data_IF_173844326159
#
_entry.id   IF_173844326159
#
_cell.length_a   1.000
_cell.length_b   1.000
_cell.length_c   1.000
_cell.angle_alpha   90.00
_cell.angle_beta   90.00
_cell.angle_gamma   90.00
#
_symmetry.space_group_name_H-M   'P 1'
#
loop_
_entity.id
_entity.type
_entity.pdbx_description
1 polymer ?
#
# COMPACT_ATOMS: atom_id res chain seq x y z
N UNK A 1 -8.83 -13.18 -6.11
CA UNK A 1 -8.63 -12.35 -6.57
C UNK A 1 -7.26 -11.45 -5.57
N UNK A 2 -6.29 -10.92 -5.86
CA UNK A 2 -6.04 -9.96 -4.49
C UNK A 2 -5.79 -8.44 -5.67
N UNK A 3 -6.20 -7.78 -4.48
CA UNK A 3 -6.25 -6.38 -4.87
C UNK A 3 -5.06 -5.67 -3.97
N UNK A 4 -4.37 -4.64 -4.60
CA UNK A 4 -3.45 -3.96 -4.00
C UNK A 4 -3.91 -2.48 -3.76
N UNK A 5 -4.36 -2.04 -1.96
CA UNK A 5 -4.82 -1.19 -1.78
C UNK A 5 -4.19 0.37 -1.25
N UNK A 6 -3.05 -0.05 -2.05
CA UNK A 6 -1.86 1.37 -2.17
C UNK A 6 -2.52 2.37 -3.23
N UNK A 7 -2.84 2.00 -3.97
CA UNK A 7 -3.66 2.92 -5.21
C UNK A 7 -5.11 2.31 -5.80
N UNK A 8 -6.67 3.23 -5.56
CA UNK A 8 -7.93 2.76 -5.36
C UNK A 8 -8.23 4.19 -6.31
N UNK A 9 -8.75 4.08 -7.19
CA UNK A 9 -9.69 5.15 -8.13
C UNK A 9 -11.12 4.39 -7.63
N UNK A 10 -11.72 5.39 -7.39
CA UNK A 10 -13.27 5.38 -7.25
C UNK A 10 -14.07 6.81 -7.67
N UNK A 11 -15.70 6.32 -7.57
CA UNK A 11 -16.39 8.06 -7.75
C UNK A 11 -17.39 8.10 -6.34
N UNK A 12 -17.85 8.87 -6.40
CA UNK A 12 -18.78 9.12 -4.79
C UNK A 12 -20.22 8.38 -4.98
N UNK A 13 -20.16 7.65 -5.05
CA UNK A 13 -21.11 6.46 -5.23
C UNK A 13 -22.33 5.86 -4.23
N UNK A 14 -23.32 5.49 -3.89
CA UNK A 14 -23.82 4.78 -2.90
C UNK A 14 -23.24 3.42 -2.62
N UNK A 15 -22.72 2.38 -3.61
CA UNK A 15 -22.06 1.44 -4.05
C UNK A 15 -20.28 1.90 -3.76
N UNK A 16 -20.28 2.52 -3.84
CA UNK A 16 -18.82 2.89 -3.21
C UNK A 16 -18.63 3.40 -1.73
N UNK A 17 -19.65 3.74 -1.51
CA UNK A 17 -19.78 4.03 0.46
C UNK A 17 -19.90 3.07 1.19
N UNK A 18 -20.73 2.00 0.26
CA UNK A 18 -21.45 1.04 1.16
C UNK A 18 -19.60 -0.15 1.50
N UNK A 19 -19.31 -0.15 -0.11
CA UNK A 19 -17.82 -1.11 0.32
C UNK A 19 -16.85 -0.85 1.36
N UNK A 20 -16.91 1.04 1.48
CA UNK A 20 -16.02 1.35 2.50
C UNK A 20 -16.10 1.27 3.28
N UNK A 21 -17.51 1.61 3.84
CA UNK A 21 -18.17 1.15 5.11
C UNK A 21 -17.75 -0.30 5.44
N UNK A 22 -17.82 -0.97 4.69
CA UNK A 22 -17.94 -2.76 5.26
C UNK A 22 -15.88 -2.94 4.58
N UNK A 23 -15.56 -1.84 4.26
CA UNK A 23 -13.86 -2.23 4.11
C UNK A 23 -13.36 -1.98 5.78
N UNK A 24 -13.61 -0.94 6.42
CA UNK A 24 -13.40 -0.37 7.32
C UNK A 24 -14.32 -1.27 8.79
N UNK A 25 -15.32 -2.06 8.72
CA UNK A 25 -15.44 -2.79 9.47
C UNK A 25 -14.79 -4.44 9.54
N UNK A 26 -13.98 -5.15 8.23
CA UNK A 26 -13.54 -5.72 8.16
C UNK A 26 -12.30 -5.10 8.59
N UNK A 27 -11.42 -3.99 8.25
CA UNK A 27 -10.47 -3.69 9.06
C UNK A 27 -10.37 -3.92 10.72
N UNK A 28 -11.32 -3.11 10.79
CA UNK A 28 -11.30 -3.20 12.61
C UNK A 28 -11.16 -4.84 12.82
N UNK A 29 -12.08 -5.71 12.70
CA UNK A 29 -11.97 -7.33 13.11
C UNK A 29 -10.91 -7.89 12.92
N UNK A 30 -9.53 -7.10 11.31
CA UNK A 30 -8.76 -8.33 11.01
C UNK A 30 -7.22 -7.77 11.72
N UNK A 31 -7.70 -6.44 12.78
CA UNK A 31 -6.58 -5.65 13.35
C UNK A 31 -5.62 -5.48 12.45
N UNK A 32 -5.48 -4.34 11.35
CA UNK A 32 -5.36 -3.29 10.32
C UNK A 32 -4.62 -4.43 9.08
N UNK A 33 -4.94 -5.50 9.45
CA UNK A 33 -4.78 -5.91 7.58
C UNK A 33 -5.71 -5.60 6.87
N UNK A 34 -5.42 -4.41 5.80
CA UNK A 34 -6.04 -3.52 5.12
C UNK A 34 -6.38 -4.22 4.07
N UNK A 35 -5.05 -4.84 3.57
CA UNK A 35 -5.78 -5.62 2.13
C UNK A 35 -6.74 -6.79 2.07
N UNK A 36 -6.41 -7.78 3.18
CA UNK A 36 -6.94 -8.53 3.53
C UNK A 36 -9.13 -8.23 3.86
N UNK A 37 -9.17 -7.00 4.42
CA UNK A 37 -9.82 -6.78 4.58
C UNK A 37 -10.85 -6.12 3.37
N UNK A 38 -9.64 -5.34 2.61
CA UNK A 38 -10.85 -5.45 1.05
C UNK A 38 -11.34 -6.15 0.48
N UNK A 39 -10.63 -7.32 0.61
CA UNK A 39 -11.02 -8.62 -0.43
C UNK A 39 -12.13 -9.05 0.26
N UNK A 40 -11.90 -8.90 1.55
CA UNK A 40 -13.81 -9.28 2.06
C UNK A 40 -14.82 -8.53 1.59
N UNK A 41 -14.84 -7.26 2.17
CA UNK A 41 -15.25 -6.33 1.73
C UNK A 41 -16.08 -6.28 0.08
N UNK A 42 -15.08 -6.48 -0.82
CA UNK A 42 -15.47 -6.35 -2.09
C UNK A 42 -15.73 -8.13 -2.68
N UNK A 43 -15.71 -9.23 -1.82
CA UNK A 43 -16.59 -10.34 -1.14
C UNK A 43 -18.01 -9.99 -1.12
N UNK A 44 -18.28 -8.77 -0.29
CA UNK A 44 -19.15 -9.32 0.17
C UNK A 44 -20.74 -7.98 0.17
N UNK A 45 -19.69 -6.94 -0.79
CA UNK A 45 -20.18 -5.73 -1.47
C UNK A 45 -20.57 -6.08 -2.96
N UNK A 46 -19.20 -6.81 -3.47
CA UNK A 46 -20.25 -7.00 -5.35
C UNK A 46 -19.69 -6.00 -5.80
N UNK A 47 -18.72 -4.95 -5.78
CA UNK A 47 -18.81 -3.68 -6.67
C UNK A 47 -18.39 -3.77 -7.99
N UNK A 48 -18.75 -2.98 -8.79
CA UNK A 48 -18.07 -3.49 -10.06
C UNK A 48 -16.46 -3.02 -10.03
N UNK A 49 -15.75 -3.72 -10.54
CA UNK A 49 -14.49 -3.29 -10.17
C UNK A 49 -13.88 -3.60 -11.71
N UNK A 50 -12.87 -2.51 -11.78
CA UNK A 50 -11.86 -2.30 -13.37
C UNK A 50 -10.54 -2.35 -12.85
N UNK A 51 -9.74 -3.71 -13.17
CA UNK A 51 -8.21 -3.43 -12.71
C UNK A 51 -7.74 -2.43 -13.55
N UNK A 52 -6.95 -1.91 -12.60
CA UNK A 52 -5.89 -0.65 -13.20
C UNK A 52 -4.46 -1.47 -13.86
N UNK A 53 -4.07 -0.94 -14.85
CA UNK A 53 -2.99 -1.48 -15.15
C UNK A 53 -1.39 -1.58 -14.21
N UNK A 54 -0.74 -2.61 -13.85
CA UNK A 54 0.10 -2.61 -12.60
C UNK A 54 1.04 -1.47 -12.87
N UNK A 55 1.43 -0.85 -14.45
CA UNK A 55 2.79 0.30 -14.15
C UNK A 55 2.03 1.52 -13.16
N UNK A 56 0.50 1.60 -12.60
CA UNK A 56 0.22 2.60 -12.19
C UNK A 56 0.36 2.46 -10.25
N UNK A 57 0.65 0.82 -9.91
CA UNK A 57 0.90 0.79 -8.83
C UNK A 57 2.22 -0.43 -8.45
N UNK A 58 3.26 0.05 -8.59
CA UNK A 58 4.41 -0.95 -8.89
C UNK A 58 5.10 -0.54 -7.64
N UNK A 59 5.75 -1.46 -7.36
CA UNK A 59 6.90 -1.85 -6.26
C UNK A 59 8.22 -1.00 -7.10
N UNK A 60 9.33 -0.37 -6.38
CA UNK A 60 10.89 0.25 -6.59
C UNK A 60 11.15 -1.14 -7.01
N UNK A 61 11.19 -2.32 -6.54
CA UNK A 61 12.31 -3.23 -7.02
C UNK A 61 11.62 -3.98 -8.60
N UNK A 62 10.19 -3.94 -8.37
CA UNK A 62 9.81 -4.29 -10.19
C UNK A 62 9.87 -3.45 -10.76
N UNK A 63 9.78 -2.00 -10.61
CA UNK A 63 10.43 -0.95 -11.94
C UNK A 63 11.36 -1.43 -12.13
N UNK A 64 12.71 -1.40 -11.28
CA UNK A 64 13.94 -1.72 -11.61
C UNK A 64 14.50 -2.92 -12.59
N UNK A 65 13.65 -3.78 -12.32
CA UNK A 65 13.50 -4.98 -13.02
C UNK A 65 12.76 -4.83 -14.57
N UNK A 66 12.05 -4.22 -14.59
CA UNK A 66 10.88 -4.14 -16.17
C UNK A 66 11.31 -3.36 -17.27
N UNK A 67 12.21 -2.30 -16.85
CA UNK A 67 12.41 -0.82 -17.84
C UNK A 67 11.30 -0.01 -17.89
N UNK A 68 10.35 -0.69 -17.58
CA UNK A 68 8.87 0.11 -17.79
C UNK A 68 8.77 1.41 -17.26
N UNK A 69 8.14 2.62 -18.02
CA UNK A 69 7.78 3.68 -17.86
C UNK A 69 6.40 4.03 -16.23
N UNK A 70 7.29 4.24 -15.64
CA UNK A 70 6.29 3.80 -14.55
C UNK A 70 5.81 5.49 -13.98
N UNK A 71 4.68 5.34 -13.73
CA UNK A 71 4.11 6.60 -13.52
C UNK A 71 3.72 6.98 -12.36
N UNK A 72 3.36 5.59 -11.04
CA UNK A 72 3.27 6.06 -9.75
C UNK A 72 4.22 4.99 -8.70
N UNK A 73 5.10 5.15 -8.19
CA UNK A 73 6.32 4.33 -7.46
C UNK A 73 5.53 3.91 -5.98
N UNK A 74 5.03 2.70 -5.62
CA UNK A 74 5.02 2.68 -3.98
C UNK A 74 5.23 1.54 -3.63
N UNK A 75 6.22 2.59 -2.56
CA UNK A 75 7.18 2.08 -1.68
C UNK A 75 6.62 1.34 -0.34
N UNK A 76 6.54 -0.13 -0.02
CA UNK A 76 5.81 -1.00 0.41
C UNK A 76 7.04 -1.49 1.48
N UNK A 77 6.78 -1.26 3.17
CA UNK A 77 7.90 -2.43 3.75
C UNK A 77 8.60 -0.84 4.41
N UNK A 78 8.67 -0.89 5.76
CA UNK A 78 9.60 0.52 5.89
C UNK A 78 11.26 0.47 5.46
N UNK A 79 11.98 1.19 4.78
CA UNK A 79 12.93 1.43 4.23
C UNK A 79 13.52 1.15 5.89
N UNK A 80 14.43 0.26 6.44
CA UNK A 80 15.48 0.52 7.08
C UNK A 80 16.62 0.74 6.26
N UNK A 81 16.69 2.76 6.08
CA UNK A 81 17.78 2.91 6.24
C UNK A 81 18.84 2.03 7.38
N UNK A 82 19.60 1.11 6.52
CA UNK A 82 21.01 0.98 6.93
C UNK A 82 21.80 2.19 7.53
N UNK A 83 21.53 2.89 9.18
CA UNK A 83 22.14 4.05 9.32
C UNK A 83 23.55 3.33 8.87
N UNK A 84 24.15 3.91 8.15
CA UNK A 84 25.69 4.02 8.44
C UNK A 84 26.37 4.62 9.20
N UNK A 85 26.73 3.73 10.65
CA UNK A 85 27.37 4.28 11.89
C UNK A 85 28.85 4.55 11.96
N UNK A 86 28.59 5.58 10.29
CA UNK A 86 30.31 5.49 10.51
C UNK A 86 30.55 7.28 10.74
N UNK A 87 29.97 8.10 10.90
CA UNK A 87 29.76 9.25 11.09
C UNK A 87 29.39 9.77 12.51
N UNK A 88 29.49 9.56 13.46
CA UNK A 88 29.44 10.32 15.16
C UNK A 88 30.58 10.74 15.55
N UNK A 89 31.61 11.86 15.43
CA UNK A 89 32.07 12.66 15.75
C UNK A 89 32.38 11.94 17.11
N UNK A 90 33.13 11.41 17.86
CA UNK A 90 33.32 10.82 18.92
C UNK A 90 33.81 12.35 19.76
N UNK A 91 33.15 13.15 20.86
CA UNK A 91 33.53 13.77 21.75
C UNK A 91 34.23 12.77 22.91
N UNK A 92 34.97 13.01 22.37
CA UNK A 92 36.29 13.02 23.80
C UNK A 92 36.36 13.93 25.11
N UNK A 93 35.59 13.31 25.92
CA UNK A 93 36.06 14.09 27.01
C UNK A 93 37.36 13.63 28.09
N UNK A 94 38.29 14.36 27.90
CA UNK A 94 39.50 14.40 28.97
C UNK A 94 39.58 14.19 30.12
N UNK A 95 40.11 13.67 31.10
CA UNK A 95 39.83 12.87 32.47
C UNK A 95 39.78 14.08 33.63
#
# INVERSE_FOLDING_TARGET
MQFNSGLILWRNTPTTSQLFEQWHQEWQKFRCQDQLALVRAIHQTQPPIVKLPSIYNMSPIDAASSGANVHLLHHWGGWSQQENSADRPRHVIPN
#
